data_IF_134603401392
#
_entry.id   IF_134603401392
#
_cell.length_a   1.000
_cell.length_b   1.000
_cell.length_c   1.000
_cell.angle_alpha   90.00
_cell.angle_beta   90.00
_cell.angle_gamma   90.00
#
_symmetry.space_group_name_H-M   'P 1'
#
loop_
_entity.id
_entity.type
_entity.pdbx_description
1 polymer ?
#
# COMPACT_ATOMS: atom_id res chain seq x y z
N UNK A 1 4.37 -15.29 1.52
CA UNK A 1 3.89 -14.73 2.27
C UNK A 1 2.22 -13.69 2.10
N UNK A 2 2.04 -12.99 1.11
CA UNK A 2 0.47 -12.50 0.37
C UNK A 2 -0.44 -13.35 0.81
N UNK A 3 -0.67 -14.54 0.19
CA UNK A 3 -1.57 -15.37 0.44
C UNK A 3 -2.31 -15.36 1.92
N UNK A 4 -1.33 -15.62 3.03
CA UNK A 4 -1.48 -16.04 4.12
C UNK A 4 -2.13 -14.82 4.75
N UNK A 5 -1.46 -13.60 4.40
CA UNK A 5 -1.94 -12.12 5.17
C UNK A 5 -3.60 -11.70 4.50
N UNK A 6 -3.61 -12.24 3.92
CA UNK A 6 -4.85 -12.12 2.52
C UNK A 6 -5.76 -12.71 3.58
N UNK A 7 -5.74 -14.22 3.52
CA UNK A 7 -6.74 -15.39 4.10
C UNK A 7 -6.72 -14.67 5.78
N UNK A 8 -5.89 -14.31 6.33
CA UNK A 8 -6.42 -13.52 7.50
C UNK A 8 -6.98 -12.69 7.90
N UNK A 9 -6.65 -11.47 7.07
CA UNK A 9 -7.21 -10.30 6.93
C UNK A 9 -8.85 -10.49 6.50
N UNK A 10 -9.25 -11.84 5.60
CA UNK A 10 -10.41 -11.84 5.45
C UNK A 10 -10.76 -12.49 6.44
N UNK A 11 -10.65 -13.79 7.10
CA UNK A 11 -10.97 -14.33 8.10
C UNK A 11 -11.40 -13.29 9.42
N UNK A 12 -9.99 -12.40 9.85
CA UNK A 12 -10.70 -11.36 10.65
C UNK A 12 -11.89 -10.90 10.60
N UNK A 13 -12.36 -10.42 9.14
CA UNK A 13 -13.82 -9.46 8.91
C UNK A 13 -14.88 -10.63 8.85
N UNK A 14 -14.92 -12.03 8.96
CA UNK A 14 -15.83 -12.40 9.32
C UNK A 14 -16.18 -12.79 10.72
N UNK A 15 -14.99 -12.86 11.61
CA UNK A 15 -14.84 -13.11 13.20
C UNK A 15 -15.65 -11.93 13.59
N UNK A 16 -14.87 -10.72 13.43
CA UNK A 16 -15.56 -9.13 14.22
C UNK A 16 -15.56 -8.83 13.22
N UNK A 17 -16.63 -8.06 12.15
CA UNK A 17 -16.07 -7.04 11.42
C UNK A 17 -16.39 -5.72 12.30
N UNK A 18 -16.46 -5.20 13.22
CA UNK A 18 -16.31 -4.02 14.18
C UNK A 18 -14.97 -4.15 14.73
N UNK A 19 -14.44 -5.03 14.93
CA UNK A 19 -13.27 -4.80 15.62
C UNK A 19 -12.03 -4.12 14.48
N UNK A 20 -11.07 -3.09 15.23
CA UNK A 20 -10.10 -3.32 14.42
C UNK A 20 -9.03 -4.15 13.91
N UNK A 21 -8.23 -4.29 12.83
CA UNK A 21 -7.29 -5.35 12.76
C UNK A 21 -6.16 -4.17 13.53
N UNK A 22 -4.98 -4.63 13.71
CA UNK A 22 -3.81 -4.06 13.67
C UNK A 22 -2.74 -5.04 12.78
N UNK A 23 -2.14 -4.49 12.17
CA UNK A 23 -1.32 -4.53 11.03
C UNK A 23 0.51 -4.36 11.33
N UNK A 24 1.31 -5.30 12.11
CA UNK A 24 2.90 -4.91 12.51
C UNK A 24 3.30 -5.36 10.97
N UNK A 25 4.19 -3.94 10.41
CA UNK A 25 4.93 -4.34 9.72
C UNK A 25 6.50 -4.37 10.00
N UNK A 26 6.85 -5.19 9.19
CA UNK A 26 8.48 -5.65 9.63
C UNK A 26 9.08 -6.50 8.05
N UNK A 27 9.16 -5.44 7.10
CA UNK A 27 9.15 -5.81 5.49
C UNK A 27 10.39 -4.48 4.76
N UNK A 28 11.33 -5.52 3.97
CA UNK A 28 12.40 -4.90 3.08
C UNK A 28 11.52 -4.41 2.19
N UNK A 29 10.14 -4.49 1.65
CA UNK A 29 9.32 -4.70 0.17
C UNK A 29 9.75 -5.97 -0.52
N UNK A 30 9.03 -6.10 -1.47
CA UNK A 30 9.04 -7.25 -2.71
C UNK A 30 7.88 -6.97 -3.74
N UNK A 31 7.73 -8.01 -3.90
CA UNK A 31 6.87 -7.99 -5.31
C UNK A 31 5.66 -6.99 -4.93
N UNK A 32 5.49 -6.25 -5.91
CA UNK A 32 4.55 -4.90 -5.98
C UNK A 32 2.91 -5.91 -6.22
N UNK A 33 2.73 -6.90 -7.38
CA UNK A 33 1.61 -7.09 -7.47
C UNK A 33 1.34 -8.00 -6.25
N UNK A 34 1.95 -8.87 -5.49
CA UNK A 34 1.62 -9.41 -4.39
C UNK A 34 1.28 -8.52 -3.07
N UNK A 35 1.78 -7.18 -3.20
CA UNK A 35 2.01 -6.33 -1.86
C UNK A 35 0.46 -5.55 -2.49
N UNK A 36 -0.01 -5.22 -4.07
CA UNK A 36 -1.40 -5.01 -4.33
C UNK A 36 -2.41 -6.09 -3.93
N UNK A 37 -2.23 -6.94 -3.75
CA UNK A 37 -3.54 -8.14 -3.46
C UNK A 37 -3.36 -8.20 -2.04
N UNK A 38 -2.66 -7.50 -1.23
CA UNK A 38 -2.69 -7.11 0.32
C UNK A 38 -3.85 -5.90 0.36
N UNK A 39 -3.58 -4.60 -0.39
CA UNK A 39 -3.99 -3.73 -0.31
C UNK A 39 -5.27 -3.95 -0.52
N UNK A 40 -5.74 -4.55 -1.80
CA UNK A 40 -7.18 -4.61 -2.13
C UNK A 40 -8.02 -5.18 -1.27
N UNK A 41 -7.45 -6.28 -0.27
CA UNK A 41 -7.92 -6.89 0.72
C UNK A 41 -8.16 -6.00 1.99
N UNK A 42 -7.17 -5.03 2.03
CA UNK A 42 -7.48 -4.09 3.00
C UNK A 42 -8.12 -2.91 2.88
N UNK A 43 -8.65 -3.03 1.57
CA UNK A 43 -9.70 -2.16 1.28
C UNK A 43 -11.83 -2.34 1.35
N UNK A 44 -11.31 -3.73 1.37
CA UNK A 44 -11.98 -4.39 0.74
C UNK A 44 -13.05 -4.78 1.99
N UNK A 45 -12.08 -5.35 2.96
CA UNK A 45 -12.63 -5.53 4.39
C UNK A 45 -13.36 -4.72 5.04
N UNK A 46 -14.42 -4.84 6.16
CA UNK A 46 -15.20 -4.06 6.81
C UNK A 46 -14.14 -3.21 7.94
N UNK A 47 -13.55 -4.01 8.73
CA UNK A 47 -12.92 -3.46 9.44
C UNK A 47 -11.51 -2.20 9.53
N UNK A 48 -11.91 -1.60 10.33
CA UNK A 48 -10.06 -0.40 10.15
C UNK A 48 -9.25 -1.41 9.96
N UNK A 49 -8.17 -1.03 9.34
CA UNK A 49 -6.80 -1.51 9.74
C UNK A 49 -5.40 -0.45 10.02
N UNK A 50 -5.60 -0.70 11.40
CA UNK A 50 -4.25 0.07 11.71
C UNK A 50 -2.64 -0.32 11.60
N UNK A 51 -2.24 0.21 10.98
CA UNK A 51 -1.04 0.07 10.51
C UNK A 51 0.42 0.51 11.52
N UNK A 52 1.62 -0.68 12.00
CA UNK A 52 2.22 -0.23 12.86
C UNK A 52 3.99 -0.53 12.51
N UNK A 53 4.48 -0.07 11.96
CA UNK A 53 5.74 -0.41 11.46
C UNK A 53 7.09 -0.51 12.50
N UNK A 54 7.09 -1.79 12.97
CA UNK A 54 8.24 -2.28 13.37
C UNK A 54 9.61 -2.76 12.59
N UNK A 55 10.66 -2.24 12.79
CA UNK A 55 11.76 -2.14 12.51
C UNK A 55 12.34 -1.55 11.16
N UNK A 56 11.44 -2.14 10.35
CA UNK A 56 11.84 -1.52 9.01
C UNK A 56 10.42 -2.05 7.91
N UNK A 57 10.38 -0.72 7.21
CA UNK A 57 9.40 -0.77 6.19
C UNK A 57 9.66 0.00 4.92
N UNK A 58 10.30 -0.68 4.05
CA UNK A 58 10.56 -0.18 2.95
C UNK A 58 9.81 -0.84 1.68
N UNK A 59 9.63 -0.30 0.31
CA UNK A 59 9.44 -0.25 -0.87
C UNK A 59 7.87 -0.61 -0.68
N UNK A 60 7.44 -1.77 -1.10
CA UNK A 60 5.71 -2.23 -1.24
C UNK A 60 5.54 -2.25 0.44
N UNK A 61 6.70 -2.44 1.86
CA UNK A 61 6.29 -2.58 2.95
C UNK A 61 6.33 -1.09 3.70
N UNK A 62 6.52 -0.16 3.33
CA UNK A 62 6.56 1.61 3.02
C UNK A 62 4.94 1.71 2.81
N UNK A 63 4.47 1.26 1.24
CA UNK A 63 3.59 1.41 0.88
C UNK A 63 1.92 0.59 1.74
N UNK A 64 2.48 -0.96 1.60
CA UNK A 64 1.11 -1.10 2.90
C UNK A 64 1.18 -0.35 4.49
N UNK A 65 2.39 -0.16 4.83
CA UNK A 65 2.12 0.69 6.31
C UNK A 65 1.65 1.89 6.14
N UNK A 66 1.55 2.81 4.84
CA UNK A 66 0.97 4.11 4.37
C UNK A 66 -0.45 3.28 4.28
N UNK A 67 -0.85 2.44 3.87
CA UNK A 67 -2.29 2.22 3.66
C UNK A 67 -3.49 1.68 5.06
N UNK A 68 -2.37 2.03 6.18
CA UNK A 68 -3.53 1.89 6.85
C UNK A 68 -5.15 2.95 6.96
N UNK A 69 -5.75 2.68 8.02
CA UNK A 69 -6.40 3.71 7.85
C UNK A 69 -5.97 5.23 8.38
N UNK A 70 -7.00 6.59 8.21
CA UNK A 70 -6.48 7.53 7.78
C UNK A 70 -6.08 8.11 9.52
N UNK A 71 -5.45 7.82 10.25
CA UNK A 71 -4.87 8.56 11.61
C UNK A 71 -4.74 7.43 12.34
N UNK A 72 -4.55 6.28 11.90
CA UNK A 72 -4.29 4.70 12.10
C UNK A 72 -3.00 4.38 12.32
N UNK A 73 -1.69 4.95 11.73
CA UNK A 73 -0.87 4.50 11.44
C UNK A 73 0.14 5.44 12.20
N UNK A 74 1.09 3.69 12.72
CA UNK A 74 2.52 4.43 13.62
C UNK A 74 3.24 3.97 13.41
N UNK A 75 4.81 4.21 14.29
CA UNK A 75 5.96 3.96 14.11
C UNK A 75 6.99 4.01 15.34
N UNK A 76 7.09 2.31 15.44
CA UNK A 76 8.19 2.79 16.57
C UNK A 76 9.30 3.57 16.87
N UNK A 77 10.03 3.69 17.75
CA UNK A 77 10.84 5.00 17.80
C UNK A 77 12.34 4.75 17.20
N UNK A 78 12.68 3.24 16.56
CA UNK A 78 13.64 3.13 16.28
C UNK A 78 13.58 2.46 14.89
N UNK A 79 12.33 2.45 14.66
CA UNK A 79 11.64 1.71 12.62
C UNK A 79 12.40 3.24 12.18
N UNK A 80 12.46 2.53 10.88
CA UNK A 80 12.58 3.48 9.44
C UNK A 80 11.74 2.75 8.24
N UNK A 81 11.77 3.91 7.52
CA UNK A 81 10.51 3.70 6.50
C UNK A 81 11.27 4.67 5.28
N UNK A 82 11.19 3.70 4.43
CA UNK A 82 11.72 3.76 3.23
C UNK A 82 11.06 3.81 1.88
N UNK A 83 11.00 4.53 1.30
CA UNK A 83 10.52 4.48 -0.22
C UNK A 83 11.50 4.47 -1.28
N UNK A 84 11.01 3.98 -2.12
CA UNK A 84 12.69 4.01 -3.35
C UNK A 84 11.00 3.32 -4.88
N UNK A 85 11.63 3.82 -5.91
CA UNK A 85 11.04 3.79 -7.12
C UNK A 85 11.23 2.26 -7.03
N UNK A 86 10.31 1.56 -8.18
CA UNK A 86 10.10 0.42 -8.27
C UNK A 86 11.17 -0.24 -9.35
N UNK A 87 11.44 -1.13 -8.63
CA UNK A 87 13.02 -1.79 -9.49
C UNK A 87 12.20 -2.38 -10.53
N UNK A 88 12.34 -1.73 -12.06
CA UNK A 88 11.62 -2.65 -13.14
C UNK A 88 12.91 -3.42 -13.55
N UNK A 89 12.98 -4.48 -13.81
CA UNK A 89 13.79 -5.31 -14.36
C UNK A 89 13.63 -5.77 -15.16
N UNK A 90 13.73 -4.91 -16.43
CA UNK A 90 13.04 -4.89 -18.03
C UNK A 90 14.15 -5.64 -18.55
N UNK A 91 14.52 -6.75 -18.46
CA UNK A 91 15.40 -7.02 -19.51
C UNK A 91 14.78 -7.38 -21.03
N UNK A 92 15.09 -6.95 -22.24
CA UNK A 92 14.34 -7.28 -23.18
C UNK A 92 14.58 -6.37 -24.34
N UNK A 93 13.67 -6.58 -25.36
CA UNK A 93 13.69 -5.16 -26.27
C UNK A 93 12.87 -4.07 -26.08
N UNK A 94 13.34 -3.28 -26.85
CA UNK A 94 12.40 -1.37 -26.44
C UNK A 94 10.82 -1.53 -26.22
N UNK A 95 10.02 -2.82 -26.49
CA UNK A 95 8.93 -3.04 -27.01
C UNK A 95 8.37 -3.91 -25.43
N UNK A 96 9.37 -4.62 -25.25
CA UNK A 96 9.19 -5.07 -23.69
C UNK A 96 9.35 -4.18 -22.49
N UNK A 97 10.15 -3.54 -22.59
CA UNK A 97 10.79 -2.57 -21.33
C UNK A 97 9.19 -1.33 -21.42
N UNK A 98 8.92 -1.21 -22.31
CA UNK A 98 7.71 0.19 -22.67
C UNK A 98 6.28 -0.60 -22.17
N UNK A 99 6.14 -2.01 -22.68
CA UNK A 99 5.36 -3.15 -21.63
C UNK A 99 4.84 -2.96 -20.10
N UNK A 100 6.52 -3.02 -19.71
CA UNK A 100 6.58 -3.60 -18.41
C UNK A 100 6.53 -2.01 -17.22
N UNK A 101 6.98 -0.90 -18.37
CA UNK A 101 7.17 0.86 -17.41
C UNK A 101 5.63 1.25 -17.39
N UNK A 102 4.66 0.69 -18.66
CA UNK A 102 3.30 0.68 -18.53
C UNK A 102 2.27 0.47 -17.67
N UNK A 103 2.72 -1.34 -17.64
CA UNK A 103 2.18 -1.52 -16.26
C UNK A 103 2.65 -1.09 -14.71
N UNK A 104 3.63 -0.84 -14.91
CA UNK A 104 3.95 0.12 -13.64
C UNK A 104 3.26 1.16 -13.14
N UNK A 105 2.87 2.35 -14.41
CA UNK A 105 2.68 3.33 -14.35
C UNK A 105 1.11 2.95 -14.23
N UNK A 106 0.30 1.88 -14.26
CA UNK A 106 -1.36 1.89 -14.36
C UNK A 106 -1.25 1.35 -12.77
N UNK A 107 -0.34 1.14 -11.72
CA UNK A 107 -0.38 0.73 -10.77
C UNK A 107 -0.32 2.13 -10.09
N UNK A 108 0.38 2.76 -10.45
CA UNK A 108 0.65 4.17 -9.76
C UNK A 108 -0.77 4.56 -9.90
N UNK A 109 -1.62 4.97 -11.18
CA UNK A 109 -2.78 5.31 -10.87
C UNK A 109 -3.76 4.90 -10.32
N UNK A 110 -3.75 3.40 -10.30
CA UNK A 110 -4.66 2.58 -9.24
C UNK A 110 -4.64 3.07 -8.25
N UNK A 111 -3.09 3.51 -8.17
CA UNK A 111 -3.07 3.72 -6.26
C UNK A 111 -3.30 5.36 -5.49
N UNK A 112 -3.86 6.04 -6.48
CA UNK A 112 -4.43 6.93 -6.10
C UNK A 112 -5.90 6.44 -5.77
N UNK A 113 -6.41 6.27 -4.69
CA UNK A 113 -7.67 6.38 -4.21
C UNK A 113 -8.95 6.97 -5.05
N UNK A 114 -9.18 5.58 -5.25
CA UNK A 114 -10.47 5.56 -6.25
C UNK A 114 -11.24 5.12 -5.01
N UNK A 115 -12.42 6.24 -4.61
CA UNK A 115 -13.59 6.50 -3.80
C UNK A 115 -14.68 5.30 -3.87
N UNK A 116 -14.66 4.83 -3.04
CA UNK A 116 -15.40 3.35 -2.68
C UNK A 116 -16.55 3.85 -2.74
N UNK A 117 -17.66 3.02 -3.34
CA UNK A 117 -19.40 3.14 -3.39
C UNK A 117 -20.26 2.74 -1.93
N UNK A 118 -19.94 3.97 -1.02
CA UNK A 118 -20.51 4.30 -0.26
C UNK A 118 -21.05 5.98 0.63
N UNK A 119 -22.07 5.97 0.85
CA UNK A 119 -22.52 7.50 0.52
C UNK A 119 -22.11 8.56 1.78
N UNK A 120 -21.63 7.91 2.92
CA UNK A 120 -21.64 8.77 4.46
C UNK A 120 -20.24 9.19 4.69
N UNK A 121 -19.11 9.42 3.72
CA UNK A 121 -17.92 9.87 4.44
C UNK A 121 -17.44 10.55 3.06
N UNK A 122 -17.48 12.39 3.25
CA UNK A 122 -16.99 12.70 2.31
C UNK A 122 -15.33 12.85 2.27
N UNK A 123 -14.61 12.02 1.31
CA UNK A 123 -13.07 12.31 1.41
C UNK A 123 -12.61 13.45 1.04
N UNK A 124 -12.04 14.03 1.91
CA UNK A 124 -11.02 15.20 1.08
C UNK A 124 -10.24 15.03 0.71
N UNK A 125 -9.99 15.23 -0.12
CA UNK A 125 -9.01 15.13 -1.64
C UNK A 125 -7.65 15.81 -1.15
N UNK A 126 -7.83 17.11 -0.93
CA UNK A 126 -6.48 18.01 -0.02
C UNK A 126 -5.09 17.57 0.70
N UNK A 127 -5.96 16.54 1.72
CA UNK A 127 -5.70 15.74 2.57
C UNK A 127 -4.82 14.31 2.25
N UNK A 128 -5.07 13.64 0.91
CA UNK A 128 -4.39 12.45 0.68
C UNK A 128 -2.85 12.87 -0.54
N UNK A 129 -3.79 13.72 -1.70
CA UNK A 129 -2.63 13.98 -2.80
C UNK A 129 -1.29 14.35 -2.35
N UNK A 130 -0.58 14.95 -1.24
CA UNK A 130 0.68 15.57 -1.57
C UNK A 130 1.72 14.03 -0.94
N UNK A 131 1.49 13.07 -0.32
CA UNK A 131 2.34 12.18 0.02
C UNK A 131 2.56 11.36 -1.15
N UNK A 132 1.68 11.43 -2.31
CA UNK A 132 2.02 10.41 -3.37
C UNK A 132 2.54 11.40 -4.23
N UNK A 133 2.64 12.88 -4.69
CA UNK A 133 3.18 13.38 -5.20
C UNK A 133 4.77 13.84 -5.00
N UNK A 134 4.39 13.46 -3.67
CA UNK A 134 6.48 14.05 -3.74
C UNK A 134 7.26 12.24 -3.51
N UNK A 135 6.77 11.66 -3.44
CA UNK A 135 7.06 9.97 -3.90
C UNK A 135 7.83 9.28 -4.93
N UNK A 136 7.25 10.48 -6.33
CA UNK A 136 7.66 10.49 -7.61
C UNK A 136 8.46 11.28 -7.77
N UNK A 137 8.28 12.72 -7.49
CA UNK A 137 8.70 14.15 -8.02
C UNK A 137 10.18 14.22 -7.85
N UNK A 138 10.70 13.46 -6.56
CA UNK A 138 12.15 13.80 -5.83
C UNK A 138 13.08 12.66 -6.24
N UNK A 139 12.90 12.14 -7.44
CA UNK A 139 13.74 11.12 -8.46
C UNK A 139 13.97 11.94 -10.51
N UNK A 140 13.80 13.33 -10.24
CA UNK A 140 13.58 13.76 -11.37
C UNK A 140 14.62 14.98 -11.26
N UNK A 141 15.24 15.21 -10.45
CA UNK A 141 16.31 16.49 -10.05
C UNK A 141 17.32 15.62 -9.22
#
# INVERSE_FOLDING_TARGET
>A
MANIIVAQLLYLDVVDPQKDIVMYVNSPGGSVTAGMAIFDVMRHIRPDVSTVCVGLAASMGAFLLSAGTKGKWYSLPNSRVMIHQPLCGAEGGQTDIDIQVKSYSIYHERSEPVDPPSPTRQFNPKTAAPFFKEIFYVSYL
#
